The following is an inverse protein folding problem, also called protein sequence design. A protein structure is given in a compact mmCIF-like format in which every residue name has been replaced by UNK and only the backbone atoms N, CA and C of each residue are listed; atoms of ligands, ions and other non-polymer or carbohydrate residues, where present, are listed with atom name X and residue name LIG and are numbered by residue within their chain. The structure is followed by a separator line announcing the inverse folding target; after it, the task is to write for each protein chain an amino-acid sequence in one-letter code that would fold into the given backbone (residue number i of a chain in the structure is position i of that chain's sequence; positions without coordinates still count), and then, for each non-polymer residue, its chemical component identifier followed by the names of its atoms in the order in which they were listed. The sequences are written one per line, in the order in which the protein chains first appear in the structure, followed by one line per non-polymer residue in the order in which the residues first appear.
data_IF_350582975455
#
_entry.id   IF_350582975455
#
_cell.length_a   1.000
_cell.length_b   1.000
_cell.length_c   1.000
_cell.angle_alpha   90.00
_cell.angle_beta   90.00
_cell.angle_gamma   90.00
#
_symmetry.space_group_name_H-M   'P 1'
#
loop_
_entity.id
_entity.type
_entity.pdbx_description
1 polymer ?
#
# COMPACT_ATOMS: atom_id res chain seq x y z
N UNK A 1 20.93 -6.57 0.07
CA UNK A 1 20.72 -5.55 0.88
C UNK A 1 19.48 -5.48 1.84
N UNK A 2 18.52 -5.25 1.86
CA UNK A 2 17.06 -5.00 2.24
C UNK A 2 16.79 -5.96 3.62
N UNK A 3 17.32 -7.46 2.69
CA UNK A 3 17.20 -8.52 4.18
C UNK A 3 18.64 -8.21 5.16
N UNK A 4 19.79 -7.85 4.63
CA UNK A 4 20.57 -7.82 5.74
C UNK A 4 20.22 -6.50 6.21
N UNK A 5 19.51 -5.68 6.18
CA UNK A 5 19.75 -4.02 6.84
C UNK A 5 18.45 -4.77 7.78
N UNK A 6 17.59 -5.16 7.34
CA UNK A 6 16.57 -5.94 8.46
C UNK A 6 17.23 -6.46 9.97
N UNK A 7 18.10 -7.38 9.45
CA UNK A 7 18.62 -8.61 10.63
C UNK A 7 19.39 -7.55 11.14
N UNK A 8 20.50 -6.45 10.68
CA UNK A 8 21.49 -5.70 11.20
C UNK A 8 20.04 -5.11 12.30
N UNK A 9 19.09 -4.41 11.71
CA UNK A 9 18.26 -3.42 12.50
C UNK A 9 17.47 -4.25 13.43
N UNK A 10 16.95 -5.78 13.29
CA UNK A 10 16.77 -5.93 14.94
C UNK A 10 17.64 -6.53 16.05
N UNK A 11 18.87 -6.61 14.93
CA UNK A 11 20.09 -6.90 16.13
C UNK A 11 20.60 -5.99 17.15
N UNK A 12 20.61 -4.47 16.19
CA UNK A 12 20.77 -3.21 16.45
C UNK A 12 19.99 -2.88 17.75
N UNK A 13 18.09 -2.80 17.72
CA UNK A 13 17.35 -3.02 18.51
C UNK A 13 17.58 -3.58 19.63
N UNK A 14 17.57 -5.01 19.51
CA UNK A 14 17.89 -5.82 20.62
C UNK A 14 19.33 -5.13 21.77
N UNK A 15 20.34 -5.05 20.85
CA UNK A 15 21.51 -4.24 21.81
C UNK A 15 21.07 -2.85 22.17
N UNK A 16 20.63 -1.69 21.74
CA UNK A 16 20.47 -0.34 21.94
C UNK A 16 19.39 -0.74 23.00
N UNK A 17 18.20 -1.17 22.95
CA UNK A 17 16.69 -1.38 24.06
C UNK A 17 17.30 -1.97 25.45
N UNK A 18 18.08 -3.24 24.58
CA UNK A 18 18.03 -4.09 26.52
C UNK A 18 19.61 -3.61 26.97
N UNK A 19 20.55 -3.99 25.75
CA UNK A 19 21.78 -4.01 26.88
C UNK A 19 22.08 -2.32 27.26
N UNK A 20 22.10 -0.82 26.36
CA UNK A 20 21.80 0.18 26.61
C UNK A 20 21.24 0.67 27.24
N UNK A 21 19.91 0.41 27.25
CA UNK A 21 19.02 0.98 27.48
C UNK A 21 18.60 2.21 26.81
N UNK A 22 18.54 2.43 25.65
CA UNK A 22 18.38 3.59 25.22
C UNK A 22 17.29 4.18 24.62
N UNK A 23 16.05 3.24 25.37
CA UNK A 23 14.52 3.10 25.24
C UNK A 23 14.01 3.11 23.30
N UNK A 24 13.38 4.23 23.28
CA UNK A 24 13.15 4.48 21.50
C UNK A 24 14.14 5.46 21.35
N UNK A 25 14.91 6.15 21.42
CA UNK A 25 15.82 6.39 21.02
C UNK A 25 17.12 5.62 20.17
N UNK A 26 17.12 4.61 21.49
CA UNK A 26 17.87 3.21 20.48
C UNK A 26 17.10 2.79 19.32
N UNK A 27 16.10 2.31 19.20
CA UNK A 27 15.60 2.12 18.16
C UNK A 27 15.56 2.91 16.94
N UNK A 28 15.08 4.14 17.26
CA UNK A 28 15.20 5.23 16.34
C UNK A 28 16.77 5.27 15.79
N UNK A 29 17.85 4.98 16.33
CA UNK A 29 19.32 4.63 16.28
C UNK A 29 19.07 3.49 15.25
N UNK A 30 19.14 2.43 15.88
CA UNK A 30 19.06 1.33 15.09
C UNK A 30 18.33 1.06 13.50
N UNK A 31 17.33 1.94 13.75
CA UNK A 31 16.42 2.36 12.15
C UNK A 31 17.60 3.31 11.16
N UNK A 32 17.93 4.15 12.26
CA UNK A 32 19.26 5.18 11.29
C UNK A 32 20.37 4.19 10.30
N UNK A 33 20.99 3.50 11.57
CA UNK A 33 21.93 2.89 11.14
C UNK A 33 22.28 1.66 10.03
N UNK A 34 20.97 0.91 10.21
CA UNK A 34 20.44 -0.42 9.50
C UNK A 34 20.31 -0.03 7.80
N UNK A 35 19.32 1.63 8.03
CA UNK A 35 18.46 2.39 6.65
C UNK A 35 20.12 2.74 5.75
N UNK A 36 21.27 3.49 5.99
CA UNK A 36 22.20 3.80 6.02
C UNK A 36 23.19 2.86 5.68
N UNK A 37 23.48 1.34 5.91
CA UNK A 37 24.30 0.80 5.63
C UNK A 37 23.43 -0.13 4.68
N UNK A 38 22.35 0.20 4.24
CA UNK A 38 21.67 -0.28 3.56
C UNK A 38 21.64 0.69 2.11
N UNK A 39 21.83 1.85 2.35
CA UNK A 39 22.03 2.53 1.09
C UNK A 39 23.62 2.41 0.82
N UNK A 40 24.23 2.83 1.71
CA UNK A 40 25.60 2.51 1.12
C UNK A 40 26.20 1.27 0.46
N UNK A 41 25.82 0.39 1.11
CA UNK A 41 26.37 -1.24 0.33
C UNK A 41 25.38 -1.10 -1.22
N UNK A 42 24.01 -0.83 -1.16
CA UNK A 42 23.88 -0.61 -2.77
C UNK A 42 24.41 0.37 -3.53
N UNK A 43 24.83 1.75 -3.18
CA UNK A 43 25.79 2.38 -3.41
C UNK A 43 26.92 2.03 -3.84
N UNK A 44 28.23 1.65 -3.17
CA UNK A 44 28.69 0.83 -3.41
C UNK A 44 28.60 -0.58 -4.64
N UNK A 45 27.72 -1.37 -4.46
CA UNK A 45 27.74 -2.13 -5.36
C UNK A 45 27.39 -2.10 -6.84
N UNK A 46 26.75 -0.73 -6.78
CA UNK A 46 26.67 0.02 -8.11
C UNK A 46 27.60 0.31 -8.44
N UNK A 47 28.23 1.04 -8.24
CA UNK A 47 29.56 1.74 -8.43
C UNK A 47 30.50 0.67 -8.29
N UNK A 48 30.98 -0.31 -7.95
CA UNK A 48 31.86 -1.63 -8.92
C UNK A 48 30.96 -2.38 -9.96
N UNK A 49 29.85 -2.43 -9.65
CA UNK A 49 29.51 -3.38 -10.55
C UNK A 49 28.40 -2.99 -11.54
N UNK A 50 28.30 -2.27 -11.46
CA UNK A 50 26.80 -1.72 -13.09
C UNK A 50 27.43 0.11 -13.50
N UNK A 51 29.12 0.13 -13.86
CA UNK A 51 29.45 1.27 -14.04
C UNK A 51 28.74 1.98 -15.00
N UNK A 52 28.29 1.02 -16.19
CA UNK A 52 27.25 1.91 -17.41
C UNK A 52 26.36 2.27 -16.78
N UNK A 53 25.89 2.46 -15.75
CA UNK A 53 24.27 3.18 -15.06
C UNK A 53 25.22 4.18 -14.34
N UNK A 54 26.04 4.36 -14.32
CA UNK A 54 26.47 5.61 -13.69
C UNK A 54 26.92 7.11 -14.59
N UNK A 55 26.29 8.14 -13.92
CA UNK A 55 25.97 9.35 -15.02
C UNK A 55 27.44 9.63 -15.01
N UNK A 56 27.96 10.13 -16.73
CA UNK A 56 28.95 10.58 -16.90
C UNK A 56 28.81 12.35 -17.21
N UNK A 57 29.78 12.80 -17.58
CA UNK A 57 29.60 14.12 -17.09
C UNK A 57 29.18 14.56 -18.46
N UNK A 58 28.66 13.87 -19.17
CA UNK A 58 27.92 14.15 -20.65
C UNK A 58 26.43 14.01 -20.57
N UNK A 59 26.11 13.30 -19.28
CA UNK A 59 24.80 13.18 -19.18
C UNK A 59 24.34 14.23 -18.19
N UNK A 60 25.56 15.13 -17.07
CA UNK A 60 25.00 16.04 -16.61
C UNK A 60 24.93 17.49 -16.99
N UNK A 61 23.56 17.30 -18.10
CA UNK A 61 22.82 18.71 -18.38
C UNK A 61 22.05 18.87 -18.05
N UNK A 62 21.27 20.22 -17.76
CA UNK A 62 19.91 20.51 -17.33
C UNK A 62 19.40 20.29 -18.10
N UNK A 63 17.86 19.40 -18.74
CA UNK A 63 16.93 19.47 -19.83
C UNK A 63 15.87 19.27 -19.22
N UNK A 64 15.31 20.70 -19.88
CA UNK A 64 13.88 21.06 -19.02
C UNK A 64 12.66 20.57 -19.06
N UNK A 65 12.82 19.34 -20.74
CA UNK A 65 11.38 18.50 -20.57
C UNK A 65 11.39 17.60 -19.63
N UNK A 66 12.69 16.47 -19.55
CA UNK A 66 13.14 16.06 -18.47
C UNK A 66 12.59 16.43 -17.06
N UNK A 67 12.52 17.17 -16.67
CA UNK A 67 12.56 18.23 -15.62
C UNK A 67 10.82 17.89 -15.48
N UNK A 68 10.46 18.81 -16.06
CA UNK A 68 9.02 19.13 -16.31
C UNK A 68 8.47 17.63 -16.10
N UNK A 69 8.43 16.64 -16.40
CA UNK A 69 8.20 15.17 -16.25
C UNK A 69 8.43 14.90 -15.16
N UNK A 70 9.47 14.92 -14.99
CA UNK A 70 10.07 14.14 -13.43
C UNK A 70 8.80 15.41 -11.92
N UNK A 71 8.74 16.51 -12.17
CA UNK A 71 8.05 17.27 -11.67
C UNK A 71 6.81 16.96 -11.35
N UNK A 72 6.56 16.73 -12.91
CA UNK A 72 4.75 16.48 -12.91
C UNK A 72 4.51 15.35 -12.11
N UNK A 73 4.97 13.88 -12.60
CA UNK A 73 4.86 12.43 -11.73
C UNK A 73 5.00 12.90 -10.42
N UNK A 74 6.24 13.60 -9.78
CA UNK A 74 6.45 13.87 -8.39
C UNK A 74 5.08 14.48 -8.23
N UNK A 75 5.27 15.00 -8.23
CA UNK A 75 4.18 16.05 -7.79
C UNK A 75 2.63 15.22 -8.06
N UNK A 76 2.07 14.74 -8.41
CA UNK A 76 0.77 14.04 -8.50
C UNK A 76 1.15 12.29 -7.44
N UNK A 77 2.50 11.87 -8.09
CA UNK A 77 2.43 10.85 -6.55
C UNK A 77 2.70 11.58 -5.29
N UNK A 78 2.97 12.58 -5.08
CA UNK A 78 3.18 13.40 -3.91
C UNK A 78 1.57 13.77 -3.08
N UNK A 79 0.55 14.18 -4.53
CA UNK A 79 -1.02 14.37 -4.06
C UNK A 79 -1.52 13.03 -3.52
N UNK A 80 -1.08 12.09 -4.45
CA UNK A 80 -1.84 10.62 -3.96
C UNK A 80 -1.32 10.59 -2.36
N UNK A 81 -0.33 10.38 -2.44
CA UNK A 81 0.27 9.87 -0.95
C UNK A 81 -0.52 11.23 0.31
N UNK A 82 -0.68 12.00 -0.24
CA UNK A 82 -1.21 13.22 0.98
C UNK A 82 -2.52 12.92 1.49
N UNK A 83 -3.49 12.89 -0.03
CA UNK A 83 -4.75 12.42 -0.04
C UNK A 83 -4.76 11.34 0.67
N UNK A 84 -4.26 10.10 0.90
CA UNK A 84 -4.74 8.76 1.41
C UNK A 84 -4.27 8.76 2.53
N UNK A 85 -2.55 9.47 2.93
CA UNK A 85 -2.85 9.80 3.93
C UNK A 85 -4.06 10.38 5.23
N UNK A 86 -4.22 11.76 4.54
CA UNK A 86 -5.10 12.89 5.05
C UNK A 86 -6.39 11.66 5.13
N UNK A 87 -6.88 11.08 4.11
CA UNK A 87 -7.91 10.35 4.38
C UNK A 87 -8.19 8.97 5.33
N UNK A 88 -7.26 8.06 5.70
CA UNK A 88 -6.60 7.67 7.24
C UNK A 88 -6.83 8.38 8.19
N UNK A 89 -6.40 9.43 8.49
CA UNK A 89 -6.40 10.26 9.55
C UNK A 89 -8.09 11.14 9.72
N UNK A 90 -8.65 11.08 8.97
CA UNK A 90 -10.03 11.45 8.77
C UNK A 90 -10.89 10.46 9.55
N UNK A 91 -10.36 9.50 9.03
CA UNK A 91 -11.12 7.85 9.43
C UNK A 91 -10.90 7.56 10.68
N UNK A 92 -9.53 7.53 11.23
CA UNK A 92 -9.26 7.28 12.56
C UNK A 92 -9.41 7.92 13.76
N UNK A 93 -9.96 9.72 12.61
CA UNK A 93 -10.64 10.63 14.02
C UNK A 93 -11.70 10.32 14.20
N UNK A 94 -12.21 10.21 13.00
CA UNK A 94 -13.99 9.44 13.47
C UNK A 94 -13.87 8.17 14.50
N UNK A 95 -13.36 7.25 14.12
CA UNK A 95 -13.21 6.30 14.92
C UNK A 95 -12.88 6.43 16.50
N UNK A 96 -12.21 7.72 16.62
CA UNK A 96 -11.89 7.90 18.31
C UNK A 96 -13.34 8.59 18.97
N UNK A 97 -14.10 9.26 17.99
CA UNK A 97 -15.20 9.97 18.56
C UNK A 97 -16.00 8.57 19.15
N UNK A 98 -15.69 7.30 18.92
CA UNK A 98 -16.51 6.62 19.52
C UNK A 98 -16.03 5.56 20.68
N UNK A 99 -15.10 6.44 21.25
CA UNK A 99 -14.90 5.71 22.86
C UNK A 99 -13.38 4.94 22.71
N UNK A 100 -13.01 5.06 23.73
CA UNK A 100 -11.42 3.79 23.77
C UNK A 100 -11.84 2.36 23.46
N UNK A 101 -12.84 1.87 23.39
CA UNK A 101 -13.21 0.20 23.17
C UNK A 101 -12.98 0.24 21.60
N UNK A 102 -13.29 1.22 21.00
CA UNK A 102 -13.53 1.05 19.27
C UNK A 102 -11.95 1.47 19.13
N UNK A 103 -12.06 2.16 19.55
CA UNK A 103 -10.55 2.89 18.96
C UNK A 103 -9.25 1.68 19.06
N UNK A 104 -9.55 1.24 20.45
CA UNK A 104 -8.48 -0.22 20.62
C UNK A 104 -8.59 -1.55 19.53
N UNK A 105 -10.08 -1.88 19.29
CA UNK A 105 -10.62 -2.72 18.60
C UNK A 105 -9.73 -2.23 17.11
N UNK A 106 -10.07 -0.88 16.76
CA UNK A 106 -9.48 -0.63 15.24
C UNK A 106 -7.68 -0.50 15.52
N UNK A 107 -7.33 0.32 15.85
CA UNK A 107 -5.99 0.18 16.49
C UNK A 107 -5.40 -1.38 16.67
N UNK A 108 -5.75 -2.39 16.85
CA UNK A 108 -5.20 -3.86 16.95
C UNK A 108 -5.22 -4.07 15.66
N UNK A 109 -6.52 -3.94 15.15
CA UNK A 109 -7.75 -4.79 13.78
C UNK A 109 -6.59 -3.85 12.25
N UNK A 110 -6.33 -2.95 12.30
CA UNK A 110 -5.76 -1.88 11.23
C UNK A 110 -3.97 -2.90 11.13
N UNK A 111 -3.60 -3.00 12.68
CA UNK A 111 -2.12 -3.60 12.59
C UNK A 111 -2.40 -5.02 11.94
N UNK A 112 -2.92 -5.82 12.21
CA UNK A 112 -3.06 -7.13 11.73
C UNK A 112 -3.40 -7.03 10.21
N UNK A 113 -4.16 -6.03 9.79
CA UNK A 113 -4.89 -5.53 8.41
C UNK A 113 -3.24 -5.35 7.76
N UNK A 114 -2.56 -4.61 8.06
CA UNK A 114 -1.38 -3.79 7.26
C UNK A 114 -0.36 -5.47 6.59
N UNK A 115 -0.50 -6.24 7.97
CA UNK A 115 0.42 -7.45 7.14
C UNK A 115 -0.69 -8.11 5.58
N UNK A 116 -1.62 -7.73 5.97
CA UNK A 116 -2.33 -8.48 4.76
C UNK A 116 -2.27 -7.46 3.31
N UNK A 117 -2.48 -5.99 3.62
CA UNK A 117 -2.44 -5.74 2.63
C UNK A 117 -1.07 -4.75 2.01
N UNK A 118 -0.39 -4.77 2.95
CA UNK A 118 1.22 -4.25 1.93
C UNK A 118 1.91 -5.23 1.09
N UNK A 119 1.87 -6.20 1.40
CA UNK A 119 2.73 -6.85 0.15
C UNK A 119 1.73 -6.93 -0.91
N UNK A 120 0.74 -6.70 -1.49
CA UNK A 120 -0.14 -6.51 -2.52
C UNK A 120 -0.01 -5.06 -2.86
N UNK A 121 0.26 -3.97 -1.63
CA UNK A 121 0.80 -2.74 -2.13
C UNK A 121 1.99 -2.69 -3.18
N UNK A 122 3.21 -3.18 -1.91
CA UNK A 122 4.43 -3.46 -2.85
C UNK A 122 4.86 -3.97 -4.17
N UNK A 123 3.37 -5.35 -4.32
CA UNK A 123 3.59 -5.88 -5.43
C UNK A 123 2.77 -5.06 -6.75
N UNK A 124 2.01 -4.32 -6.12
CA UNK A 124 1.73 -3.29 -7.45
C UNK A 124 2.88 -2.28 -7.88
N UNK A 125 3.25 -2.17 -6.84
CA UNK A 125 4.53 -0.94 -6.55
C UNK A 125 5.58 -1.96 -7.54
N UNK A 126 6.17 -2.93 -8.08
CA UNK A 126 7.23 -3.89 -8.55
C UNK A 126 6.14 -3.83 -9.89
N UNK A 127 5.08 -4.19 -10.10
CA UNK A 127 4.36 -4.19 -11.16
C UNK A 127 4.11 -3.10 -12.30
N UNK A 128 4.03 -1.82 -11.20
CA UNK A 128 4.01 -0.50 -11.68
C UNK A 128 5.66 -0.26 -13.15
N UNK A 129 6.46 -0.79 -12.14
CA UNK A 129 7.75 -0.44 -12.49
C UNK A 129 8.13 -1.63 -13.86
N UNK A 130 7.71 -2.50 -13.81
CA UNK A 130 7.46 -3.76 -14.92
C UNK A 130 6.90 -3.44 -16.01
N UNK A 131 5.92 -2.35 -15.62
CA UNK A 131 5.28 -1.80 -16.93
C UNK A 131 5.66 -0.31 -17.86
N UNK A 132 6.08 0.08 -16.82
CA UNK A 132 6.87 1.02 -17.24
C UNK A 132 8.45 0.89 -17.72
N UNK A 133 9.03 -0.54 -17.64
CA UNK A 133 10.41 -0.85 -18.52
C UNK A 133 9.84 -1.63 -19.69
N UNK A 134 8.60 -2.03 -20.07
CA UNK A 134 8.51 -3.11 -20.98
C UNK A 134 7.30 -1.70 -22.16
N UNK A 135 6.48 -0.57 -21.48
CA UNK A 135 6.28 0.27 -22.10
C UNK A 135 7.43 1.37 -23.00
N UNK A 136 8.24 1.85 -21.98
CA UNK A 136 9.29 1.73 -22.77
C UNK A 136 10.38 1.44 -23.71
N UNK A 137 10.42 -0.22 -23.56
CA UNK A 137 10.69 -0.90 -24.75
C UNK A 137 10.16 -1.34 -25.89
N UNK A 138 8.76 -0.85 -25.54
CA UNK A 138 7.72 -0.90 -27.05
C UNK A 138 7.36 -2.11 -26.89
N UNK A 139 7.47 -3.14 -25.62
CA UNK A 139 7.17 -4.47 -25.87
C UNK A 139 5.49 -4.91 -25.08
N UNK A 140 4.66 -4.43 -25.91
CA UNK A 140 3.12 -4.31 -25.54
C UNK A 140 2.51 -5.89 -25.21
N UNK A 141 2.65 -6.74 -26.11
CA UNK A 141 2.58 -8.10 -25.74
C UNK A 141 2.94 -8.71 -24.27
N UNK A 142 4.29 -8.51 -23.85
CA UNK A 142 4.90 -8.66 -22.53
C UNK A 142 4.40 -8.01 -21.88
N UNK A 143 3.44 -6.99 -21.31
CA UNK A 143 2.71 -6.37 -21.03
C UNK A 143 1.32 -6.63 -20.59
N UNK A 144 0.96 -7.21 -21.76
CA UNK A 144 -0.53 -8.22 -21.72
C UNK A 144 -0.17 -9.54 -21.02
N UNK A 145 0.55 -10.21 -21.07
CA UNK A 145 1.09 -11.65 -20.27
C UNK A 145 1.77 -11.01 -19.10
N UNK A 146 2.43 -10.14 -18.50
CA UNK A 146 2.58 -9.37 -17.72
C UNK A 146 1.52 -9.11 -16.86
N UNK A 147 0.29 -8.88 -17.02
CA UNK A 147 -1.27 -7.81 -16.63
C UNK A 147 -2.11 -9.52 -16.15
N UNK A 148 -1.88 -10.09 -17.30
CA UNK A 148 -2.84 -11.32 -16.89
C UNK A 148 -2.46 -12.32 -15.20
N UNK A 149 -1.21 -12.39 -15.49
CA UNK A 149 0.05 -13.02 -14.63
C UNK A 149 -0.12 -12.12 -13.13
N UNK A 150 -0.33 -11.10 -13.14
CA UNK A 150 -0.26 -10.40 -12.13
C UNK A 150 -1.66 -10.13 -11.58
N UNK A 151 -2.37 -10.05 -12.11
CA UNK A 151 -3.76 -10.61 -11.97
C UNK A 151 -3.82 -11.68 -11.40
N UNK A 152 -3.57 -12.66 -12.07
CA UNK A 152 -3.82 -14.05 -11.09
C UNK A 152 -2.99 -14.23 -10.00
N UNK A 153 -1.93 -13.58 -10.02
CA UNK A 153 -1.18 -14.05 -8.50
C UNK A 153 -1.72 -13.01 -7.77
N UNK A 154 -2.08 -11.87 -7.80
CA UNK A 154 -3.05 -10.96 -6.56
C UNK A 154 -4.03 -11.52 -6.47
N UNK A 155 -4.68 -12.40 -7.25
CA UNK A 155 -5.95 -12.89 -6.79
C UNK A 155 -5.77 -13.80 -5.94
N UNK A 156 -5.09 -15.11 -6.45
CA UNK A 156 -4.83 -16.22 -5.68
C UNK A 156 -4.26 -15.39 -4.11
N UNK A 157 -3.33 -14.59 -4.19
CA UNK A 157 -2.67 -14.19 -3.08
C UNK A 157 -3.83 -13.70 -2.10
N UNK A 158 -4.87 -13.08 -2.63
CA UNK A 158 -5.83 -11.78 -1.68
C UNK A 158 -6.96 -13.09 -1.13
N UNK A 159 -7.07 -14.15 -2.01
CA UNK A 159 -8.09 -15.02 -1.66
C UNK A 159 -7.20 -16.00 -0.68
N UNK A 160 -6.09 -15.78 -0.84
CA UNK A 160 -5.30 -17.01 0.43
C UNK A 160 -5.17 -16.02 1.76
N UNK A 161 -5.07 -14.91 1.70
CA UNK A 161 -5.06 -13.78 2.85
C UNK A 161 -6.30 -13.66 3.42
N UNK A 162 -7.20 -13.75 2.57
CA UNK A 162 -8.70 -13.52 2.89
C UNK A 162 -9.31 -14.79 3.66
N UNK A 163 -9.22 -15.79 3.57
CA UNK A 163 -9.33 -16.80 3.92
C UNK A 163 -8.99 -16.82 5.35
N UNK A 164 -7.47 -17.22 5.80
CA UNK A 164 -6.82 -16.58 6.61
C UNK A 164 -6.88 -15.96 7.44
N UNK A 165 -7.25 -14.64 7.11
CA UNK A 165 -7.60 -13.20 7.93
C UNK A 165 -9.08 -13.56 8.48
N UNK A 166 -10.42 -14.25 8.07
CA UNK A 166 -11.99 -14.07 8.28
C UNK A 166 -11.55 -15.34 8.84
N UNK A 167 -10.70 -16.18 8.98
CA UNK A 167 -10.58 -17.52 9.44
C UNK A 167 -10.23 -17.26 11.07
N UNK A 168 -9.20 -16.74 10.92
CA UNK A 168 -8.27 -16.89 12.41
C UNK A 168 -8.62 -15.77 12.89
N UNK A 169 -9.90 -14.88 12.22
CA UNK A 169 -9.55 -13.18 13.32
C UNK A 169 -9.93 -13.21 14.63
N UNK A 170 -10.02 -14.15 15.18
CA UNK A 170 -10.01 -14.17 16.59
C UNK A 170 -8.67 -14.41 17.30
N UNK A 171 -8.23 -15.27 16.24
CA UNK A 171 -6.74 -15.91 17.44
C UNK A 171 -6.19 -14.47 16.71
N UNK A 172 -5.98 -13.79 15.64
CA UNK A 172 -4.95 -13.23 15.52
C UNK A 172 -5.42 -11.32 16.42
N UNK A 173 -6.33 -11.39 16.54
CA UNK A 173 -7.00 -10.33 17.39
C UNK A 173 -6.32 -10.43 18.75
N UNK A 174 -6.15 -12.13 19.49
CA UNK A 174 -5.90 -12.15 20.69
C UNK A 174 -4.13 -12.42 21.12
N UNK A 175 -3.44 -11.83 19.62
CA UNK A 175 -2.28 -11.49 20.03
C UNK A 175 -1.93 -10.02 20.45
N UNK A 176 -2.81 -9.17 20.10
CA UNK A 176 -2.59 -7.53 20.81
C UNK A 176 -3.50 -7.58 21.44
N UNK A 177 -4.71 -8.02 22.27
CA UNK A 177 -5.52 -7.64 22.95
C UNK A 177 -6.06 -8.55 24.05
N UNK A 178 -5.65 -8.26 25.30
CA UNK A 178 -6.14 -9.71 26.33
C UNK A 178 -7.35 -10.28 26.08
N UNK A 179 -7.28 -11.60 26.63
CA UNK A 179 -8.88 -12.35 26.42
C UNK A 179 -10.05 -11.71 27.38
N UNK A 180 -9.48 -11.35 28.18
CA UNK A 180 -10.60 -10.47 29.13
C UNK A 180 -11.51 -9.46 28.13
N UNK A 181 -11.20 -8.94 27.32
CA UNK A 181 -10.99 -7.66 26.60
C UNK A 181 -12.50 -7.93 25.86
N UNK A 182 -13.56 -8.79 25.91
CA UNK A 182 -14.46 -9.37 24.98
C UNK A 182 -14.92 -8.53 23.79
N UNK A 183 -15.76 -7.25 24.14
CA UNK A 183 -16.12 -6.08 23.54
C UNK A 183 -14.94 -5.72 22.44
N UNK A 184 -13.68 -4.93 22.97
CA UNK A 184 -12.41 -5.22 21.71
C UNK A 184 -12.26 -6.19 20.79
N UNK A 185 -12.44 -7.08 21.49
CA UNK A 185 -12.28 -8.37 20.32
C UNK A 185 -13.56 -8.87 19.31
N UNK A 186 -14.60 -8.56 20.05
CA UNK A 186 -15.38 -9.03 18.97
C UNK A 186 -15.30 -7.60 18.12
N UNK A 187 -14.96 -6.52 18.47
CA UNK A 187 -15.20 -5.42 17.14
C UNK A 187 -14.61 -5.75 16.40
N UNK A 188 -12.97 -5.72 16.44
CA UNK A 188 -12.05 -6.22 15.95
C UNK A 188 -12.01 -7.63 15.12
N UNK A 189 -12.91 -8.21 15.57
CA UNK A 189 -12.78 -9.61 14.95
C UNK A 189 -14.20 -8.81 13.89
N UNK A 190 -15.20 -8.18 13.92
CA UNK A 190 -16.32 -7.55 12.84
C UNK A 190 -15.30 -6.92 12.24
N UNK A 191 -14.34 -6.01 11.93
CA UNK A 191 -13.81 -5.09 11.17
C UNK A 191 -12.72 -5.85 10.09
N UNK A 192 -12.31 -6.96 11.01
CA UNK A 192 -11.24 -8.22 10.12
C UNK A 192 -11.91 -8.80 9.05
N UNK A 193 -13.09 -9.74 9.58
CA UNK A 193 -14.36 -9.93 8.71
C UNK A 193 -14.76 -8.82 7.20
N UNK A 194 -15.11 -7.82 7.48
CA UNK A 194 -15.68 -6.85 6.85
C UNK A 194 -14.73 -6.44 5.89
N UNK A 195 -13.52 -6.18 6.26
CA UNK A 195 -12.40 -6.28 4.76
C UNK A 195 -11.70 -6.84 4.62
N UNK A 196 -11.45 -8.10 5.63
CA UNK A 196 -10.87 -9.69 4.94
C UNK A 196 -11.58 -10.35 4.31
N UNK A 197 -12.74 -10.47 3.84
CA UNK A 197 -13.99 -11.03 2.84
C UNK A 197 -13.38 -10.03 1.22
N UNK A 198 -13.02 -8.82 1.71
CA UNK A 198 -13.15 -7.48 0.41
C UNK A 198 -12.12 -7.15 0.12
N UNK A 199 -10.46 -8.09 0.60
CA UNK A 199 -9.22 -7.83 0.27
C UNK A 199 -9.30 -7.42 -1.30
N UNK A 200 -9.45 -8.83 -2.10
CA UNK A 200 -9.86 -8.64 -3.59
C UNK A 200 -10.10 -7.26 -3.95
N UNK A 201 -10.60 -6.17 -3.58
CA UNK A 201 -11.29 -5.24 -4.09
C UNK A 201 -9.54 -4.16 -4.06
N UNK A 202 -8.76 -4.30 -2.90
CA UNK A 202 -7.93 -3.14 -2.32
C UNK A 202 -6.57 -3.93 -3.43
N UNK A 203 -6.74 -5.40 -3.71
CA UNK A 203 -5.88 -5.93 -4.21
C UNK A 203 -5.68 -5.66 -5.59
N UNK A 204 -6.77 -5.35 -6.63
CA UNK A 204 -7.12 -4.96 -7.45
C UNK A 204 -7.00 -3.58 -8.10
N UNK A 205 -7.10 -2.56 -6.97
CA UNK A 205 -6.72 -1.02 -6.94
C UNK A 205 -5.42 -1.02 -6.78
N UNK A 206 -4.68 -1.46 -5.91
CA UNK A 206 -3.36 -1.53 -6.25
C UNK A 206 -2.67 -1.87 -7.44
N UNK A 207 -3.32 -3.07 -8.18
CA UNK A 207 -2.53 -3.43 -9.43
C UNK A 207 -3.26 -2.10 -10.64
N UNK A 208 -4.35 -1.53 -10.37
CA UNK A 208 -5.11 -0.48 -11.43
C UNK A 208 -3.67 0.99 -11.03
N UNK A 209 -3.41 1.07 -10.03
CA UNK A 209 -2.13 2.34 -8.88
C UNK A 209 -1.30 1.67 -10.04
N UNK A 210 -0.64 0.37 -9.85
CA UNK A 210 0.41 0.43 -10.53
C UNK A 210 0.63 0.22 -11.82
N UNK A 211 -0.20 -0.13 -12.84
CA UNK A 211 -0.51 0.15 -14.26
C UNK A 211 -0.67 1.45 -14.37
N UNK A 212 -1.49 2.40 -14.13
CA UNK A 212 -2.05 3.74 -14.55
C UNK A 212 -0.52 4.32 -14.09
N UNK A 213 0.21 4.13 -13.35
CA UNK A 213 1.78 5.00 -13.15
C UNK A 213 2.44 3.94 -14.38
N UNK A 214 2.60 3.12 -14.85
CA UNK A 214 3.74 2.49 -15.67
C UNK A 214 3.59 3.17 -16.51
N UNK A 215 1.82 2.79 -16.86
CA UNK A 215 1.70 3.65 -18.41
C UNK A 215 1.79 4.97 -19.01
N UNK A 216 2.47 5.54 -17.56
CA UNK A 216 2.48 7.43 -17.97
C UNK A 216 1.55 7.95 -17.40
N UNK A 217 0.44 7.74 -16.79
CA UNK A 217 -0.77 8.18 -16.40
C UNK A 217 -1.08 8.41 -14.70
N UNK A 218 -0.28 8.56 -14.13
CA UNK A 218 -0.18 8.78 -13.18
C UNK A 218 -1.51 9.97 -12.53
N UNK A 219 -2.32 10.72 -13.24
CA UNK A 219 -2.91 11.43 -12.84
C UNK A 219 -4.34 10.82 -12.44
N UNK A 220 -4.30 9.19 -13.27
CA UNK A 220 -5.59 8.28 -12.83
C UNK A 220 -5.51 7.44 -11.48
N UNK A 221 -4.32 7.12 -10.93
CA UNK A 221 -4.11 6.78 -10.21
C UNK A 221 -4.40 7.94 -8.56
N UNK A 222 -4.34 8.90 -8.94
CA UNK A 222 -4.88 10.20 -7.93
C UNK A 222 -5.82 10.23 -8.36
N UNK A 223 -6.86 10.00 -9.07
CA UNK A 223 -8.11 10.29 -9.34
C UNK A 223 -8.84 8.78 -8.54
N UNK A 224 -8.52 7.63 -8.52
CA UNK A 224 -9.05 6.54 -8.20
C UNK A 224 -9.02 6.41 -6.46
N UNK A 225 -7.89 7.18 -6.11
CA UNK A 225 -7.39 7.16 -4.90
C UNK A 225 -8.74 8.28 -4.37
N UNK A 226 -8.77 9.72 -4.98
CA UNK A 226 -9.95 10.26 -4.39
C UNK A 226 -11.40 9.67 -4.30
N UNK A 227 -12.01 9.00 -5.34
CA UNK A 227 -12.86 8.24 -5.49
C UNK A 227 -13.08 7.20 -4.33
N UNK A 228 -11.87 6.00 -3.81
CA UNK A 228 -11.68 5.55 -3.01
C UNK A 228 -11.76 6.05 -1.39
N UNK A 229 -11.02 6.99 -1.19
CA UNK A 229 -10.69 7.60 0.19
C UNK A 229 -11.97 8.79 0.31
N UNK A 230 -12.50 9.05 -0.52
CA UNK A 230 -13.44 10.37 -0.83
C UNK A 230 -15.13 9.11 -0.40
N UNK A 231 -15.05 8.03 -1.44
CA UNK A 231 -16.52 7.83 -0.87
C UNK A 231 -16.13 7.35 0.51
N UNK A 232 -15.17 6.62 0.94
CA UNK A 232 -14.91 5.98 2.41
C UNK A 232 -15.32 7.35 3.22
N UNK A 233 -14.79 8.47 3.26
CA UNK A 233 -14.95 9.21 4.40
C UNK A 233 -16.23 9.96 4.47
N UNK A 234 -16.99 9.93 3.16
CA UNK A 234 -18.22 10.37 2.81
C UNK A 234 -19.08 9.45 3.65
N UNK A 235 -19.48 8.07 3.09
CA UNK A 235 -20.17 7.20 3.59
C UNK A 235 -19.79 7.13 5.48
N UNK A 236 -18.37 7.40 5.75
CA UNK A 236 -18.29 6.64 7.21
C UNK A 236 -18.53 8.15 8.57
N UNK A 237 -19.01 8.97 7.59
CA UNK A 237 -19.60 10.37 7.99
C UNK A 237 -21.25 10.54 8.09
N UNK A 238 -21.81 10.41 6.84
CA UNK A 238 -23.09 10.47 6.74
C UNK A 238 -23.47 9.03 7.66
N UNK A 239 -22.87 8.11 7.57
CA UNK A 239 -23.83 7.10 7.88
C UNK A 239 -23.15 6.50 9.54
N UNK A 240 -22.14 6.70 10.01
CA UNK A 240 -21.61 6.49 11.35
C UNK A 240 -22.79 6.98 12.69
N UNK A 241 -23.14 8.05 12.30
CA UNK A 241 -24.15 8.87 13.59
C UNK A 241 -25.31 7.74 13.73
N UNK A 242 -25.91 6.89 12.66
CA UNK A 242 -26.97 5.96 12.63
C UNK A 242 -26.79 4.69 12.75
N UNK A 243 -25.75 4.60 12.32
CA UNK A 243 -25.45 2.88 12.00
C UNK A 243 -24.25 2.58 12.42
N UNK A 244 -23.95 3.43 13.64
CA UNK A 244 -22.29 3.09 14.33
C UNK A 244 -21.14 2.72 13.74
N UNK A 245 -20.66 2.00 14.78
CA UNK A 245 -19.04 1.81 13.39
C UNK A 245 -18.64 1.16 12.50
N UNK A 246 -20.46 -0.15 12.61
CA UNK A 246 -20.18 -0.88 11.25
C UNK A 246 -19.98 -0.22 10.06
N UNK A 247 -20.93 1.59 9.66
CA UNK A 247 -20.65 1.79 8.68
C UNK A 247 -19.52 2.51 8.24
N UNK A 248 -18.24 2.86 9.36
CA UNK A 248 -16.60 2.90 9.04
C UNK A 248 -16.37 1.83 8.69
N UNK A 249 -16.56 0.46 8.99
CA UNK A 249 -16.29 -0.88 8.12
C UNK A 249 -16.40 -0.96 6.75
N UNK A 250 -17.32 -0.72 6.70
CA UNK A 250 -18.42 -1.01 5.25
C UNK A 250 -17.77 -0.13 4.61
N UNK A 251 -17.26 1.47 4.86
CA UNK A 251 -17.16 2.21 4.07
C UNK A 251 -15.85 2.02 3.09
N UNK A 252 -15.09 1.14 3.80
CA UNK A 252 -13.79 1.20 3.30
C UNK A 252 -13.69 0.35 2.47
N UNK A 253 -14.53 -0.76 2.18
CA UNK A 253 -14.32 -1.84 0.63
C UNK A 253 -15.37 -1.38 -0.41
N UNK A 254 -15.88 -0.67 0.35
CA UNK A 254 -17.03 0.17 -1.03
C UNK A 254 -16.39 1.53 -1.63
N UNK A 255 -15.46 1.91 -0.95
CA UNK A 255 -14.58 2.90 -1.58
C UNK A 255 -13.78 2.11 -2.96
N UNK A 256 -13.38 1.05 -2.04
CA UNK A 256 -12.61 0.15 -3.07
C UNK A 256 -13.10 -0.22 -4.42
N UNK A 257 -14.21 -0.99 -3.96
CA UNK A 257 -14.93 -1.50 -5.47
C UNK A 257 -15.50 0.10 -6.31
N UNK A 258 -15.82 1.14 -5.81
CA UNK A 258 -16.24 1.92 -6.81
C UNK A 258 -15.04 2.33 -7.60
N UNK A 259 -13.80 2.60 -7.11
CA UNK A 259 -12.47 2.95 -7.77
C UNK A 259 -11.89 1.79 -8.64
N UNK A 260 -12.32 0.40 -8.15
CA UNK A 260 -11.89 -0.51 -8.89
C UNK A 260 -12.57 -0.36 -10.11
N UNK A 261 -14.19 -0.23 -9.86
CA UNK A 261 -15.07 -0.01 -11.23
C UNK A 261 -14.65 1.08 -11.62
N UNK A 262 -14.40 2.26 -11.32
CA UNK A 262 -13.97 3.54 -12.21
C UNK A 262 -12.80 3.34 -12.99
N UNK A 263 -11.68 2.23 -12.69
CA UNK A 263 -10.36 2.11 -13.10
C UNK A 263 -10.47 1.55 -14.11
N UNK A 264 -11.27 0.07 -14.13
CA UNK A 264 -11.70 -0.64 -14.77
C UNK A 264 -12.43 -0.05 -16.27
N UNK A 265 -13.49 0.41 -16.14
CA UNK A 265 -14.30 1.23 -16.83
C UNK A 265 -13.20 1.99 -17.94
N UNK A 266 -12.39 2.82 -17.12
CA UNK A 266 -11.40 4.01 -17.47
C UNK A 266 -10.26 3.04 -18.46
N UNK A 267 -10.01 1.45 -18.25
CA UNK A 267 -9.21 0.99 -18.99
C UNK A 267 -9.89 0.45 -20.22
N UNK A 268 -10.94 0.01 -20.00
CA UNK A 268 -11.71 -0.64 -21.22
C UNK A 268 -12.01 0.04 -21.93
N UNK A 269 -12.72 1.32 -21.95
CA UNK A 269 -13.02 2.51 -22.96
C UNK A 269 -11.79 3.48 -23.17
N UNK A 270 -10.62 3.39 -22.51
CA UNK A 270 -9.47 4.56 -23.16
C UNK A 270 -8.24 3.79 -23.56
N UNK A 271 -7.69 2.40 -23.10
CA UNK A 271 -6.73 1.68 -23.12
C UNK A 271 -7.22 0.66 -23.96
N UNK A 272 -8.22 0.73 -24.48
CA UNK A 272 -9.20 -0.93 -25.78
C UNK A 272 -8.58 -2.23 -24.92
N UNK A 273 -8.64 -2.57 -23.41
CA UNK A 273 -8.17 -3.33 -22.87
C UNK A 273 -9.12 -5.29 -23.67
N UNK A 274 -9.99 -4.44 -24.04
CA UNK A 274 -10.96 -5.33 -24.71
C UNK A 274 -10.19 -5.78 -26.04
N UNK A 275 -9.51 -5.40 -26.35
CA UNK A 275 -8.59 -6.00 -28.30
C UNK A 275 -7.60 -6.21 -27.61
N UNK A 276 -7.70 -6.54 -26.66
CA UNK A 276 -6.28 -7.63 -26.10
C UNK A 276 -6.57 -8.70 -26.65
N UNK A 277 -7.81 -9.31 -26.96
CA UNK A 277 -8.23 -10.75 -26.61
C UNK A 277 -8.17 -11.26 -28.47
N UNK A 278 -8.04 -10.69 -29.50
CA UNK A 278 -7.69 -10.69 -30.87
C UNK A 278 -6.06 -11.29 -31.18
#
# INVERSE_FOLDING_TARGET
FLAIATIVNIVLDVFFIVSLRLGVSGAALATIIAQALSGFGIMIYVFLTQKDLLPTRQHCHYDIEVFQKIRDYSLLTCIQQSVMNFGILMIQGLVNSFGVLTMSAFAAAVKIDSFAYMPVQDFGNAFSTFIAQNKGANEEERIQKGLKSAICISTIFCLMISFGVVFFAKELMLIFIHPSEIEIIAQGIQYLQIEGMCYLGIGCLFLLYGYYRGVGKPGISVVLTVISLGTRVALAYLFAPTLGQCAIWWAIPIGWFLADFTGIFYGIKKENWLQFNK
#
